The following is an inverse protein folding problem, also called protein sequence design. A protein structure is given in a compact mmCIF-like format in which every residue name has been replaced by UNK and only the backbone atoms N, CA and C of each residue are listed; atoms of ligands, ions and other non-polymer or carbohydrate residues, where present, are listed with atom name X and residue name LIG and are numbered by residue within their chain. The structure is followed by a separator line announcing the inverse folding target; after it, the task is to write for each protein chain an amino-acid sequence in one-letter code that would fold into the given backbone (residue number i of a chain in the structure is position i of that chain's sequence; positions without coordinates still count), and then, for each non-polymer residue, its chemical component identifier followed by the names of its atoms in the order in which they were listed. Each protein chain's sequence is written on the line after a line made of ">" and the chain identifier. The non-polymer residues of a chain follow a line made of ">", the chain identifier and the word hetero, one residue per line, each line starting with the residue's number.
data_IF_378306433776
#
_entry.id   IF_378306433776
#
_cell.length_a   1.000
_cell.length_b   1.000
_cell.length_c   1.000
_cell.angle_alpha   90.00
_cell.angle_beta   90.00
_cell.angle_gamma   90.00
#
_symmetry.space_group_name_H-M   'P 1'
#
loop_
_entity.id
_entity.type
_entity.pdbx_description
1 polymer ?
#
# COMPACT_ATOMS: atom_id res chain seq x y z
N UNK A 1 -25.61 66.15 34.10
CA UNK A 1 -24.58 67.17 33.65
C UNK A 1 -23.38 66.78 34.63
N UNK A 2 -22.63 66.33 34.78
CA UNK A 2 -21.15 66.37 35.48
C UNK A 2 -20.62 65.65 34.95
N UNK A 3 -18.84 65.51 34.66
CA UNK A 3 -18.29 64.19 34.02
C UNK A 3 -17.43 63.20 34.26
N UNK A 4 -17.68 62.36 33.68
CA UNK A 4 -17.17 60.84 33.86
C UNK A 4 -15.49 60.95 33.07
N UNK A 5 -14.83 61.20 34.22
CA UNK A 5 -13.57 60.82 34.19
C UNK A 5 -12.59 59.27 33.44
N UNK A 6 -12.32 59.65 32.27
CA UNK A 6 -11.83 58.77 31.58
C UNK A 6 -10.04 59.14 31.67
N UNK A 7 -9.42 58.56 32.54
CA UNK A 7 -7.98 58.53 32.60
C UNK A 7 -7.56 57.03 33.18
N UNK A 8 -7.55 56.10 32.25
CA UNK A 8 -6.91 54.67 33.00
C UNK A 8 -5.27 55.07 31.29
N UNK A 9 -3.96 54.97 31.90
CA UNK A 9 -3.27 54.92 31.16
C UNK A 9 -2.68 53.75 30.59
N UNK A 10 -3.20 53.52 29.54
CA UNK A 10 -2.43 52.37 28.69
C UNK A 10 -1.08 52.65 29.00
N UNK A 11 -0.36 51.78 29.59
CA UNK A 11 1.01 51.13 29.46
C UNK A 11 1.18 50.09 30.21
N UNK A 12 2.29 49.17 29.22
CA UNK A 12 2.98 47.84 29.67
C UNK A 12 1.87 46.55 29.26
N UNK A 13 2.01 46.43 28.10
CA UNK A 13 1.98 45.02 27.56
C UNK A 13 2.97 44.93 26.04
N UNK A 14 4.07 45.39 26.03
CA UNK A 14 4.91 45.24 25.03
C UNK A 14 5.97 44.73 25.47
N UNK A 15 5.29 43.06 25.51
CA UNK A 15 6.74 42.35 25.86
C UNK A 15 6.30 40.58 25.52
N UNK A 16 6.23 40.36 24.20
CA UNK A 16 6.48 39.14 24.09
C UNK A 16 5.65 38.40 22.64
N UNK A 17 6.52 39.36 21.37
CA UNK A 17 6.59 39.01 20.42
C UNK A 17 7.56 37.49 20.57
N UNK A 18 7.24 36.74 20.96
CA UNK A 18 8.00 35.33 21.09
C UNK A 18 7.45 34.76 19.73
N UNK A 19 8.70 34.02 19.19
CA UNK A 19 8.63 33.44 17.96
C UNK A 19 7.88 32.39 17.72
N UNK A 20 6.74 32.11 17.88
CA UNK A 20 6.10 30.75 17.97
C UNK A 20 6.04 30.89 16.07
N UNK A 21 7.00 30.67 15.90
CA UNK A 21 7.44 29.69 14.47
C UNK A 21 7.50 28.24 15.07
N UNK A 22 5.96 28.05 15.49
CA UNK A 22 5.53 26.56 15.35
C UNK A 22 5.61 26.03 13.83
N UNK A 23 7.17 25.13 14.08
CA UNK A 23 7.53 24.13 13.02
C UNK A 23 6.24 23.54 13.08
N UNK A 24 5.16 23.82 12.61
CA UNK A 24 4.28 23.12 11.58
C UNK A 24 5.33 21.98 10.81
N UNK A 25 6.68 20.94 11.48
CA UNK A 25 6.75 20.05 10.61
C UNK A 25 5.64 19.16 10.56
N UNK A 26 5.09 19.07 10.18
CA UNK A 26 4.49 17.91 9.63
C UNK A 26 4.66 16.70 9.63
N UNK A 27 4.45 16.02 10.40
CA UNK A 27 4.95 14.84 10.57
C UNK A 27 5.40 14.17 9.25
N UNK A 28 5.60 13.43 8.56
CA UNK A 28 5.51 13.33 7.60
C UNK A 28 5.25 11.25 7.76
N UNK A 29 4.11 11.41 8.62
CA UNK A 29 4.00 10.39 9.13
C UNK A 29 4.51 8.96 7.78
N UNK A 30 5.35 8.30 7.36
CA UNK A 30 5.82 7.49 7.08
C UNK A 30 4.86 6.86 6.95
N UNK A 31 3.73 6.67 5.55
CA UNK A 31 2.77 6.14 5.27
C UNK A 31 2.56 4.53 5.33
N UNK A 32 2.62 3.89 6.20
CA UNK A 32 3.28 2.25 6.43
C UNK A 32 2.23 1.61 5.63
N UNK A 33 2.32 0.91 4.25
CA UNK A 33 1.61 -0.28 3.73
C UNK A 33 1.61 -1.21 3.75
N UNK A 34 0.27 -2.11 4.23
CA UNK A 34 0.65 -3.55 5.20
C UNK A 34 -0.19 -4.22 3.32
N UNK A 35 0.56 -5.03 3.00
CA UNK A 35 0.46 -5.82 1.83
C UNK A 35 -0.06 -7.14 2.29
N UNK A 36 -1.66 -7.64 2.30
CA UNK A 36 -1.77 -8.75 2.22
C UNK A 36 -1.79 -9.48 1.05
N UNK A 37 -1.19 -10.86 0.62
CA UNK A 37 -1.30 -11.25 -0.25
C UNK A 37 -1.27 -13.08 -0.08
N UNK A 38 -1.99 -13.94 -1.22
CA UNK A 38 -1.73 -15.45 -1.20
C UNK A 38 -1.28 -15.79 -2.48
N UNK A 39 -0.53 -16.92 -2.54
CA UNK A 39 0.25 -17.55 -3.48
C UNK A 39 -0.93 -18.70 -3.55
N UNK A 40 -0.60 -19.10 -4.92
CA UNK A 40 -1.48 -20.58 -5.26
C UNK A 40 -0.15 -21.27 -5.82
N UNK A 41 -0.39 -22.84 -6.38
CA UNK A 41 1.04 -23.16 -7.00
C UNK A 41 0.20 -22.68 -8.90
N UNK A 42 0.96 -22.34 -9.43
CA UNK A 42 0.74 -21.92 -10.75
C UNK A 42 0.56 -23.53 -11.79
N UNK A 43 -0.81 -23.79 -12.78
CA UNK A 43 -0.77 -24.88 -13.78
C UNK A 43 0.74 -24.77 -14.45
N UNK A 44 1.27 -25.99 -13.86
CA UNK A 44 2.12 -26.48 -14.74
C UNK A 44 1.68 -26.51 -16.35
N UNK A 45 2.46 -25.84 -16.81
CA UNK A 45 2.64 -25.44 -18.49
C UNK A 45 2.60 -26.53 -19.06
N UNK A 46 1.23 -26.59 -19.83
CA UNK A 46 1.49 -27.75 -20.46
C UNK A 46 2.64 -27.83 -21.68
N UNK A 47 3.38 -29.30 -21.09
CA UNK A 47 4.89 -29.38 -22.08
C UNK A 47 4.75 -29.25 -23.52
N UNK A 48 5.04 -27.79 -23.34
CA UNK A 48 5.64 -27.35 -25.19
C UNK A 48 6.94 -28.14 -25.50
N UNK A 49 6.50 -28.50 -26.74
CA UNK A 49 7.68 -29.38 -27.13
C UNK A 49 8.82 -28.37 -27.59
N UNK A 50 9.60 -27.53 -26.50
CA UNK A 50 10.75 -26.25 -26.84
C UNK A 50 11.50 -27.07 -28.11
N UNK A 51 11.59 -27.09 -29.11
CA UNK A 51 13.17 -27.41 -29.40
C UNK A 51 14.14 -26.93 -28.52
N UNK A 52 14.89 -27.78 -27.55
CA UNK A 52 15.77 -27.75 -26.65
C UNK A 52 16.45 -26.66 -27.20
N UNK A 53 17.63 -25.92 -26.51
CA UNK A 53 18.78 -25.71 -26.14
C UNK A 53 19.55 -26.07 -27.28
N UNK A 54 19.64 -27.31 -26.83
CA UNK A 54 20.32 -28.75 -27.66
C UNK A 54 19.94 -28.39 -29.24
N UNK A 55 18.03 -28.34 -29.56
CA UNK A 55 17.67 -28.14 -30.62
C UNK A 55 18.53 -27.10 -31.57
N UNK A 56 18.52 -25.96 -30.72
CA UNK A 56 19.16 -24.68 -30.97
C UNK A 56 20.68 -24.58 -31.14
N UNK A 57 21.60 -25.51 -30.31
CA UNK A 57 22.94 -25.54 -30.66
C UNK A 57 22.71 -26.18 -31.86
N UNK A 58 22.45 -27.41 -32.01
CA UNK A 58 22.70 -28.24 -32.75
C UNK A 58 22.17 -27.38 -34.55
N UNK A 59 21.14 -27.24 -34.80
CA UNK A 59 21.13 -26.25 -35.77
C UNK A 59 22.06 -25.37 -36.41
N UNK A 60 22.97 -24.36 -34.98
CA UNK A 60 23.70 -23.26 -35.22
C UNK A 60 24.96 -24.24 -35.86
N UNK A 61 24.97 -25.60 -35.05
CA UNK A 61 26.35 -26.44 -35.50
C UNK A 61 26.33 -26.71 -36.91
N UNK A 62 25.46 -27.43 -37.83
CA UNK A 62 24.80 -27.46 -39.20
C UNK A 62 25.21 -26.46 -39.62
N UNK A 63 24.79 -25.21 -39.39
CA UNK A 63 24.62 -23.79 -40.50
C UNK A 63 26.55 -23.66 -40.79
N UNK A 64 27.01 -23.82 -39.10
CA UNK A 64 28.34 -23.66 -39.32
C UNK A 64 29.33 -24.90 -39.67
N UNK A 65 29.31 -25.99 -39.99
CA UNK A 65 29.60 -26.79 -40.79
C UNK A 65 29.10 -26.67 -42.50
N UNK A 66 28.19 -26.29 -42.71
CA UNK A 66 27.27 -26.11 -43.77
C UNK A 66 28.58 -24.88 -44.85
N UNK A 67 28.56 -23.81 -43.91
CA UNK A 67 29.43 -22.72 -44.06
C UNK A 67 30.84 -22.89 -44.22
N UNK A 68 31.78 -23.89 -43.51
CA UNK A 68 32.94 -24.69 -43.47
C UNK A 68 32.71 -25.52 -44.88
N UNK A 69 32.23 -25.95 -44.91
CA UNK A 69 31.99 -26.74 -46.58
C UNK A 69 32.30 -26.33 -47.73
N UNK A 70 31.27 -25.13 -47.55
CA UNK A 70 31.29 -24.34 -48.82
C UNK A 70 32.39 -23.01 -49.15
N UNK A 71 33.35 -22.56 -48.20
CA UNK A 71 34.20 -21.74 -48.15
C UNK A 71 35.33 -21.98 -48.65
N UNK A 72 35.71 -22.21 -49.95
CA UNK A 72 37.02 -22.55 -50.90
C UNK A 72 37.58 -20.97 -50.98
N UNK A 73 37.32 -20.19 -49.91
CA UNK A 73 37.79 -18.63 -49.57
C UNK A 73 39.24 -18.39 -48.89
N UNK A 74 40.37 -18.25 -50.02
CA UNK A 74 41.81 -17.93 -49.15
C UNK A 74 41.44 -16.70 -48.63
N UNK A 75 41.66 -16.83 -47.01
CA UNK A 75 41.25 -16.01 -45.48
C UNK A 75 39.97 -16.74 -44.65
N UNK A 76 39.34 -17.32 -44.63
CA UNK A 76 38.52 -17.66 -43.89
C UNK A 76 38.59 -18.30 -42.76
N UNK A 77 40.06 -18.58 -42.23
CA UNK A 77 40.63 -19.18 -41.18
C UNK A 77 40.18 -17.88 -39.49
N UNK A 78 40.68 -16.71 -40.11
CA UNK A 78 40.64 -15.23 -39.56
C UNK A 78 38.93 -15.38 -38.65
N UNK A 79 38.27 -15.37 -39.82
CA UNK A 79 37.15 -14.51 -39.52
C UNK A 79 36.07 -15.80 -38.76
N UNK A 80 36.36 -17.53 -38.99
CA UNK A 80 35.85 -18.55 -37.95
C UNK A 80 36.55 -18.05 -36.37
N UNK A 81 37.65 -17.73 -36.10
CA UNK A 81 38.28 -17.57 -34.97
C UNK A 81 37.75 -16.18 -33.95
N UNK A 82 37.17 -15.12 -34.84
CA UNK A 82 36.26 -14.04 -34.48
C UNK A 82 35.51 -14.50 -33.94
N UNK A 83 34.63 -15.28 -34.83
CA UNK A 83 33.16 -15.32 -34.48
C UNK A 83 33.27 -16.44 -33.40
N UNK A 84 34.50 -17.47 -33.56
CA UNK A 84 33.93 -18.07 -31.83
C UNK A 84 34.30 -17.64 -30.70
N UNK A 85 35.61 -16.41 -30.55
CA UNK A 85 35.96 -15.52 -29.82
C UNK A 85 34.50 -14.62 -29.44
N UNK A 86 34.13 -14.12 -30.10
CA UNK A 86 32.99 -13.28 -29.65
C UNK A 86 31.83 -13.87 -29.21
N UNK A 87 30.96 -15.35 -29.97
CA UNK A 87 30.55 -16.22 -29.43
C UNK A 87 30.37 -16.75 -27.77
N UNK A 88 31.89 -17.02 -27.60
CA UNK A 88 32.57 -17.41 -26.10
C UNK A 88 31.93 -15.98 -25.18
N UNK A 89 32.93 -14.93 -25.51
CA UNK A 89 32.47 -13.75 -24.73
C UNK A 89 30.60 -13.36 -24.46
N UNK A 90 29.97 -14.28 -25.85
CA UNK A 90 28.78 -13.34 -24.91
C UNK A 90 27.79 -14.46 -24.62
N UNK A 91 28.65 -15.91 -24.63
CA UNK A 91 28.07 -16.98 -23.49
C UNK A 91 28.62 -16.81 -22.41
N UNK A 92 29.66 -15.86 -21.72
CA UNK A 92 30.26 -15.41 -20.30
C UNK A 92 29.26 -14.20 -19.86
N UNK A 93 28.72 -13.35 -20.99
CA UNK A 93 28.33 -12.08 -20.22
C UNK A 93 26.33 -12.23 -20.09
N UNK A 94 26.21 -13.98 -19.85
CA UNK A 94 24.76 -14.01 -19.91
C UNK A 94 24.62 -13.44 -18.40
N UNK A 95 24.12 -12.68 -18.26
CA UNK A 95 22.83 -11.74 -17.68
C UNK A 95 23.14 -11.33 -16.19
N UNK A 96 24.30 -10.48 -15.74
CA UNK A 96 24.21 -10.15 -14.88
C UNK A 96 25.26 -8.64 -14.05
N UNK A 97 25.23 -7.67 -15.67
CA UNK A 97 26.03 -6.92 -15.44
C UNK A 97 25.69 -5.42 -14.67
N UNK A 98 26.36 -5.20 -13.30
CA UNK A 98 26.38 -4.10 -12.76
C UNK A 98 25.73 -2.69 -13.23
N UNK A 99 24.55 -2.76 -12.80
CA UNK A 99 23.68 -1.86 -12.22
C UNK A 99 23.63 -2.08 -10.68
N UNK A 100 24.58 -1.63 -9.83
CA UNK A 100 24.12 -1.16 -8.74
C UNK A 100 23.25 0.24 -8.70
N UNK A 101 21.96 -0.40 -8.62
CA UNK A 101 21.10 0.05 -8.11
C UNK A 101 21.14 0.59 -6.81
N UNK A 102 21.17 1.63 -6.20
CA UNK A 102 21.16 1.79 -5.13
C UNK A 102 20.02 1.37 -4.35
N UNK A 103 20.36 0.36 -3.57
CA UNK A 103 18.77 -0.60 -3.18
C UNK A 103 18.59 0.40 -1.92
N UNK A 104 17.37 1.07 -2.30
CA UNK A 104 16.36 1.83 -1.16
C UNK A 104 15.75 0.07 -0.35
N UNK A 105 16.03 0.43 0.81
CA UNK A 105 16.06 -0.96 1.69
C UNK A 105 15.13 -1.41 0.88
N UNK A 106 15.18 -2.65 0.28
CA UNK A 106 14.19 -3.41 -0.67
C UNK A 106 13.71 -4.07 -0.02
N UNK A 107 12.31 -4.56 0.72
CA UNK A 107 11.74 -5.61 1.33
C UNK A 107 11.66 -7.32 0.72
N UNK A 108 12.36 -7.96 0.81
CA UNK A 108 12.21 -9.39 -0.01
C UNK A 108 11.16 -10.07 0.84
N UNK A 109 10.44 -10.69 0.24
CA UNK A 109 9.45 -11.65 0.64
C UNK A 109 9.61 -12.71 0.05
N UNK A 110 10.16 -13.95 0.64
CA UNK A 110 10.49 -15.15 0.76
C UNK A 110 9.31 -16.15 0.63
N UNK A 111 8.81 -16.62 -0.49
CA UNK A 111 8.00 -17.77 -1.00
C UNK A 111 8.68 -18.85 -0.68
N UNK A 112 8.23 -19.38 -0.03
CA UNK A 112 8.85 -20.92 0.22
C UNK A 112 8.31 -22.25 -0.05
N UNK A 113 6.83 -21.50 0.12
CA UNK A 113 5.78 -23.41 0.44
C UNK A 113 5.41 -23.47 -1.32
N UNK A 114 5.59 -24.40 -1.84
CA UNK A 114 5.56 -24.94 -2.85
C UNK A 114 3.33 -25.00 -2.49
N UNK A 115 2.66 -25.55 -1.82
CA UNK A 115 1.30 -25.15 -1.97
C UNK A 115 0.74 -23.75 -1.82
N UNK A 116 1.28 -22.74 -2.01
CA UNK A 116 1.02 -21.16 -1.97
C UNK A 116 1.16 -21.22 -0.39
N UNK A 117 1.18 -19.85 -0.01
CA UNK A 117 1.07 -18.95 1.04
C UNK A 117 0.34 -18.36 1.06
N UNK A 118 0.10 -17.71 2.19
CA UNK A 118 -0.72 -16.30 2.49
C UNK A 118 -0.05 -15.77 3.74
N UNK A 119 -0.02 -14.02 3.16
CA UNK A 119 1.36 -13.23 4.49
C UNK A 119 0.80 -12.16 4.74
N UNK A 120 1.19 -10.94 4.99
CA UNK A 120 1.38 -9.79 4.92
C UNK A 120 2.83 -8.96 5.11
N UNK A 121 3.17 -8.46 4.11
CA UNK A 121 4.29 -7.27 4.52
C UNK A 121 3.99 -5.68 4.85
N UNK A 122 4.92 -5.66 5.60
CA UNK A 122 4.11 -3.90 6.01
C UNK A 122 5.93 -2.62 5.46
N UNK A 123 5.08 -2.09 4.19
CA UNK A 123 6.05 -1.82 3.36
C UNK A 123 6.18 0.55 3.64
N UNK A 124 7.19 0.94 4.01
CA UNK A 124 6.99 2.53 3.44
C UNK A 124 6.20 2.65 2.18
N UNK A 125 5.12 3.56 1.86
CA UNK A 125 5.22 4.39 0.71
C UNK A 125 7.11 4.66 -0.45
N UNK A 126 6.48 3.99 -1.71
CA UNK A 126 7.75 4.12 -2.35
C UNK A 126 9.00 3.02 -2.42
N UNK A 127 8.69 2.31 -0.80
CA UNK A 127 9.97 0.97 -1.03
C UNK A 127 9.44 0.09 -2.15
N UNK A 128 10.63 -0.54 -2.49
CA UNK A 128 10.43 -1.07 -3.52
C UNK A 128 10.41 -3.02 -2.75
N UNK A 129 9.49 -3.47 -2.93
CA UNK A 129 9.17 -4.85 -2.50
C UNK A 129 9.01 -5.90 -3.59
N UNK A 130 10.29 -6.81 -3.06
CA UNK A 130 10.39 -8.07 -4.22
C UNK A 130 9.97 -9.35 -3.68
N UNK A 131 9.04 -9.82 -4.29
CA UNK A 131 8.87 -11.27 -3.65
C UNK A 131 9.24 -12.06 -4.47
N UNK A 132 10.51 -13.24 -3.99
CA UNK A 132 11.49 -14.82 -4.50
C UNK A 132 10.54 -16.02 -4.29
N UNK A 133 10.62 -16.24 -5.32
CA UNK A 133 10.51 -17.65 -4.99
C UNK A 133 11.46 -18.99 -4.86
N UNK A 134 11.22 -19.26 -4.04
CA UNK A 134 12.57 -20.41 -3.20
C UNK A 134 11.88 -21.49 -3.44
N UNK A 135 10.33 -21.82 -3.49
CA UNK A 135 9.89 -22.92 -3.60
C UNK A 135 9.44 -24.27 -4.17
N UNK A 136 10.42 -23.83 -5.84
CA UNK A 136 11.23 -25.10 -6.51
C UNK A 136 9.86 -25.37 -7.90
N UNK A 137 9.07 -24.98 -7.68
CA UNK A 137 7.52 -24.94 -8.45
C UNK A 137 6.90 -23.24 -9.12
N UNK A 138 6.48 -23.02 -9.75
CA UNK A 138 6.04 -22.11 -10.29
C UNK A 138 4.64 -21.35 -9.64
N UNK A 139 5.04 -20.12 -8.67
CA UNK A 139 3.38 -20.12 -8.11
C UNK A 139 2.89 -19.04 -8.82
N UNK A 140 1.72 -18.50 -8.69
CA UNK A 140 1.43 -17.29 -9.23
C UNK A 140 0.66 -16.86 -8.22
N UNK A 141 0.72 -15.42 -7.69
CA UNK A 141 -0.39 -14.82 -6.87
C UNK A 141 -1.50 -14.86 -7.07
N UNK A 142 -2.23 -14.97 -6.11
CA UNK A 142 -3.94 -15.12 -6.14
C UNK A 142 -4.68 -13.93 -5.33
N UNK A 143 -3.41 -13.45 -4.90
CA UNK A 143 -4.22 -11.79 -4.56
C UNK A 143 -3.28 -11.36 -4.19
N UNK A 144 -3.21 -9.78 -3.93
CA UNK A 144 -2.76 -9.11 -3.76
C UNK A 144 -3.24 -7.36 -3.25
N UNK A 145 -3.51 -6.65 -1.81
CA UNK A 145 -4.05 -5.85 -1.57
C UNK A 145 -2.81 -5.29 -0.77
N UNK A 146 -2.77 -3.66 -1.18
CA UNK A 146 -3.63 -3.62 -2.76
C UNK A 146 -2.96 -3.70 -3.90
N UNK A 147 -2.94 -3.80 -4.94
CA UNK A 147 -2.87 -4.51 -6.49
C UNK A 147 -1.59 -3.36 -6.78
N UNK A 148 -0.52 -4.16 -6.83
CA UNK A 148 0.55 -2.89 -7.56
C UNK A 148 0.61 -3.48 -8.96
N UNK A 149 1.24 -2.23 -9.62
CA UNK A 149 1.09 -2.52 -10.82
C UNK A 149 2.12 -3.36 -12.02
N UNK A 150 2.82 -4.01 -11.57
CA UNK A 150 3.67 -4.91 -12.12
C UNK A 150 3.77 -6.14 -11.03
N UNK A 151 3.50 -6.25 -10.12
CA UNK A 151 3.64 -7.73 -9.56
C UNK A 151 1.80 -8.01 -9.08
N UNK A 152 0.98 -7.79 -10.14
CA UNK A 152 -0.47 -7.81 -9.78
C UNK A 152 -1.10 -9.34 -9.99
N UNK A 153 -2.54 -9.41 -9.54
CA UNK A 153 -2.96 -10.67 -8.87
C UNK A 153 -3.02 -11.76 -10.48
N UNK A 154 -2.27 -12.91 -10.77
CA UNK A 154 -2.50 -13.65 -11.70
C UNK A 154 -1.39 -14.18 -12.11
N UNK A 155 -0.53 -12.62 -11.82
CA UNK A 155 1.68 -12.94 -12.68
C UNK A 155 1.97 -14.33 -11.21
N UNK A 156 2.51 -15.01 -12.40
CA UNK A 156 3.35 -16.63 -12.34
C UNK A 156 4.81 -16.14 -12.43
N UNK A 157 5.29 -16.40 -10.96
CA UNK A 157 7.05 -16.27 -10.61
C UNK A 157 7.41 -17.69 -10.71
N UNK A 158 8.54 -17.95 -11.64
CA UNK A 158 8.95 -19.15 -11.95
C UNK A 158 10.23 -19.47 -10.86
N UNK A 159 10.58 -20.83 -10.60
CA UNK A 159 11.22 -21.26 -9.64
C UNK A 159 12.29 -20.61 -9.62
N UNK A 160 12.62 -19.91 -8.65
CA UNK A 160 13.69 -18.89 -7.98
C UNK A 160 13.62 -17.47 -9.10
N UNK A 161 12.77 -17.03 -9.87
CA UNK A 161 12.49 -16.58 -9.93
C UNK A 161 11.99 -14.90 -8.92
N UNK A 162 12.31 -14.02 -9.50
CA UNK A 162 11.25 -12.24 -8.32
C UNK A 162 10.64 -12.20 -9.56
N UNK A 163 9.38 -11.63 -8.50
CA UNK A 163 8.78 -10.29 -8.97
C UNK A 163 8.82 -8.77 -8.22
N UNK A 164 9.23 -7.56 -8.46
CA UNK A 164 9.89 -6.80 -7.95
C UNK A 164 8.46 -5.26 -8.51
N UNK A 165 7.65 -4.80 -7.28
CA UNK A 165 6.80 -3.75 -7.09
C UNK A 165 7.06 -3.26 -6.65
N UNK A 166 7.13 -1.43 -6.35
CA UNK A 166 7.15 -0.48 -5.59
C UNK A 166 5.81 -0.42 -5.16
N UNK A 167 5.81 -0.59 -3.75
CA UNK A 167 4.56 -0.09 -2.73
C UNK A 167 4.24 1.44 -2.79
N UNK A 168 2.96 1.67 -3.70
CA UNK A 168 1.99 2.53 -3.72
C UNK A 168 0.64 2.40 -2.77
N UNK A 169 0.94 3.11 -1.68
CA UNK A 169 -0.33 3.58 -0.86
C UNK A 169 -0.91 4.58 -1.47
N UNK A 170 -2.12 5.13 -2.03
CA UNK A 170 -3.11 6.13 -1.52
C UNK A 170 -2.35 7.03 -0.97
N UNK A 171 -1.71 8.41 -1.37
CA UNK A 171 -1.46 9.22 -0.44
C UNK A 171 -2.29 9.56 0.41
N UNK A 172 -2.63 9.09 1.93
CA UNK A 172 -3.72 10.01 2.29
C UNK A 172 -5.05 9.46 1.49
N UNK A 173 -5.98 9.75 2.04
CA UNK A 173 -7.43 9.43 1.44
C UNK A 173 -7.70 11.32 1.43
N UNK A 174 -8.37 12.00 -0.03
CA UNK A 174 -8.45 13.06 0.00
C UNK A 174 -9.38 13.95 1.26
N UNK A 175 -9.39 15.21 1.45
CA UNK A 175 -10.06 15.70 2.50
C UNK A 175 -11.76 15.16 2.50
N UNK A 176 -11.99 15.23 3.17
CA UNK A 176 -13.27 14.62 3.31
C UNK A 176 -13.62 12.88 3.24
N UNK A 177 -12.58 12.14 2.92
CA UNK A 177 -12.54 10.62 3.16
C UNK A 177 -11.51 9.76 4.42
N UNK A 178 -12.01 8.63 4.27
CA UNK A 178 -11.13 7.94 5.53
C UNK A 178 -11.17 6.48 5.17
N UNK A 179 -9.67 5.80 5.47
CA UNK A 179 -9.18 4.90 4.59
C UNK A 179 -9.89 3.69 5.55
N UNK A 180 -10.92 2.72 4.67
CA UNK A 180 -11.59 1.49 5.68
C UNK A 180 -10.79 0.12 5.89
N UNK A 181 -9.37 0.62 5.47
CA UNK A 181 -8.22 -0.51 5.20
C UNK A 181 -8.37 -1.09 3.92
N UNK A 182 -9.05 -0.74 2.77
CA UNK A 182 -8.68 -1.20 1.61
C UNK A 182 -9.12 0.02 0.23
N UNK A 183 -10.10 0.89 0.98
CA UNK A 183 -10.56 2.07 0.00
C UNK A 183 -10.67 3.06 0.99
N UNK A 184 -10.77 4.85 0.19
CA UNK A 184 -11.18 5.56 0.71
C UNK A 184 -12.66 6.16 0.40
N UNK A 185 -13.37 5.72 1.75
CA UNK A 185 -14.65 6.40 1.69
C UNK A 185 -14.51 7.58 2.28
N UNK A 186 -16.06 7.90 1.99
CA UNK A 186 -16.24 8.99 2.49
C UNK A 186 -16.81 9.15 3.60
N UNK A 187 -16.41 10.02 4.50
CA UNK A 187 -16.75 10.26 6.03
C UNK A 187 -18.32 10.68 6.04
N UNK A 188 -18.74 10.10 6.48
CA UNK A 188 -20.47 9.86 6.19
C UNK A 188 -20.99 12.08 6.84
N UNK A 189 -20.84 12.58 5.38
CA UNK A 189 -21.27 14.30 6.29
C UNK A 189 -22.32 14.47 6.99
N UNK A 190 -23.13 13.45 7.24
CA UNK A 190 -23.88 13.53 8.36
C UNK A 190 -23.17 12.82 9.65
N UNK A 191 -23.06 13.45 10.70
CA UNK A 191 -23.03 12.68 11.71
C UNK A 191 -24.32 11.39 12.30
N UNK A 192 -23.60 10.73 11.88
CA UNK A 192 -25.30 9.35 11.77
C UNK A 192 -25.21 9.15 13.60
N UNK A 193 -26.04 10.39 13.84
CA UNK A 193 -26.64 10.49 15.22
C UNK A 193 -27.14 8.73 15.48
N UNK A 194 -27.29 8.25 16.59
CA UNK A 194 -27.17 6.98 16.70
C UNK A 194 -28.74 6.58 16.37
N UNK A 195 -29.21 5.31 16.99
CA UNK A 195 -30.83 4.58 16.94
C UNK A 195 -31.70 5.75 18.02
N UNK A 196 -32.17 6.45 17.31
CA UNK A 196 -33.13 7.62 17.62
C UNK A 196 -32.65 8.90 18.51
N UNK A 197 -31.83 9.26 17.87
CA UNK A 197 -30.92 10.50 18.16
C UNK A 197 -31.38 11.64 16.62
N UNK A 198 -31.23 12.52 16.72
CA UNK A 198 -31.50 13.52 15.80
C UNK A 198 -30.25 14.71 16.00
N UNK A 199 -29.84 15.46 14.54
CA UNK A 199 -28.65 16.39 14.76
C UNK A 199 -29.45 17.77 15.32
N UNK A 200 -29.20 18.25 16.42
CA UNK A 200 -29.44 19.65 16.77
C UNK A 200 -29.13 20.54 15.88
N UNK A 201 -30.07 21.29 14.95
CA UNK A 201 -29.75 21.79 13.87
C UNK A 201 -28.59 22.94 13.94
N UNK A 202 -28.56 23.53 15.87
CA UNK A 202 -28.08 24.90 16.07
C UNK A 202 -26.60 24.35 16.83
N UNK A 203 -26.48 23.09 17.36
CA UNK A 203 -24.77 23.08 17.43
C UNK A 203 -24.55 21.74 16.77
N UNK A 204 -25.74 21.22 15.70
CA UNK A 204 -24.79 20.49 14.99
C UNK A 204 -24.32 18.77 15.85
N UNK A 205 -24.64 18.77 17.12
CA UNK A 205 -24.53 17.91 18.00
C UNK A 205 -25.82 16.59 18.00
N UNK A 206 -25.56 15.35 18.57
CA UNK A 206 -26.48 14.47 18.60
C UNK A 206 -27.14 14.57 19.61
N UNK A 207 -28.34 14.62 19.72
CA UNK A 207 -29.15 15.01 20.75
C UNK A 207 -30.91 13.41 20.44
N UNK A 208 -31.01 13.01 21.99
CA UNK A 208 -32.12 12.23 22.03
C UNK A 208 -33.59 13.02 21.40
N UNK A 209 -34.16 12.32 20.31
CA UNK A 209 -35.62 12.53 19.86
C UNK A 209 -36.64 12.83 20.86
N UNK A 210 -37.18 13.65 20.77
CA UNK A 210 -38.58 13.65 21.40
C UNK A 210 -39.30 12.13 22.17
N UNK A 211 -38.97 12.32 23.32
CA UNK A 211 -39.51 11.00 24.06
C UNK A 211 -38.73 9.93 24.38
N UNK A 212 -37.20 10.21 24.06
CA UNK A 212 -35.83 8.98 24.72
C UNK A 212 -35.15 10.15 25.35
N UNK A 213 -34.08 9.08 26.63
CA UNK A 213 -33.46 10.12 27.01
C UNK A 213 -31.90 8.91 27.19
N UNK A 214 -30.86 9.56 27.14
CA UNK A 214 -29.67 9.27 27.08
C UNK A 214 -29.53 8.03 28.65
N UNK A 215 -28.88 7.03 28.35
CA UNK A 215 -29.22 5.66 29.86
C UNK A 215 -28.13 6.13 29.95
N UNK A 216 -27.54 5.48 30.77
CA UNK A 216 -26.06 4.95 31.52
C UNK A 216 -25.33 4.60 30.70
N UNK A 217 -25.54 4.08 29.60
CA UNK A 217 -24.63 3.43 28.76
C UNK A 217 -24.68 4.68 27.69
N UNK A 218 -25.05 6.06 27.55
CA UNK A 218 -25.28 7.11 26.71
C UNK A 218 -25.71 6.92 25.22
N UNK A 219 -26.93 5.78 25.73
CA UNK A 219 -27.91 5.81 24.16
C UNK A 219 -29.14 6.37 24.76
N UNK A 220 -29.63 6.65 23.88
CA UNK A 220 -31.88 6.81 23.87
C UNK A 220 -31.92 5.90 24.00
N UNK A 221 -32.82 5.81 24.97
CA UNK A 221 -33.90 5.29 25.27
C UNK A 221 -35.32 5.54 25.47
N UNK A 222 -36.47 5.16 25.42
CA UNK A 222 -37.77 5.65 25.62
C UNK A 222 -37.65 6.24 27.05
N UNK A 223 -37.67 7.31 27.26
CA UNK A 223 -37.71 8.00 28.34
C UNK A 223 -38.89 7.64 29.43
N UNK A 224 -39.86 6.84 29.08
CA UNK A 224 -41.03 5.54 30.02
C UNK A 224 -40.66 4.75 30.89
N UNK A 225 -38.80 4.30 30.23
CA UNK A 225 -38.08 3.68 31.18
C UNK A 225 -37.47 3.70 31.74
N UNK A 226 -37.01 5.76 32.05
CA UNK A 226 -36.62 6.07 33.17
C UNK A 226 -37.91 6.44 34.10
N UNK A 227 -39.07 6.54 33.83
CA UNK A 227 -40.16 6.35 34.66
C UNK A 227 -40.15 5.68 35.98
N UNK A 228 -39.12 5.01 36.64
CA UNK A 228 -38.66 3.98 38.22
C UNK A 228 -38.36 4.94 39.05
N UNK A 229 -38.30 5.99 38.93
CA UNK A 229 -37.07 7.18 39.95
C UNK A 229 -36.88 8.34 39.68
N UNK A 230 -36.65 8.60 38.23
CA UNK A 230 -35.65 9.59 37.98
C UNK A 230 -36.33 11.30 37.61
N UNK A 231 -35.57 12.52 37.69
CA UNK A 231 -36.12 13.58 37.76
C UNK A 231 -35.59 14.14 36.38
N UNK A 232 -36.33 14.99 35.32
CA UNK A 232 -35.31 15.55 34.52
C UNK A 232 -34.87 16.90 34.85
N UNK A 233 -33.25 16.65 34.89
CA UNK A 233 -32.57 17.62 34.94
C UNK A 233 -32.59 18.72 34.46
N UNK A 234 -33.22 19.99 34.33
CA UNK A 234 -33.67 20.78 33.38
C UNK A 234 -32.59 22.32 34.01
N UNK A 235 -31.60 21.74 32.27
CA UNK A 235 -31.23 22.98 31.93
C UNK A 235 -31.22 22.45 30.40
N UNK A 236 -30.97 22.96 29.90
CA UNK A 236 -30.74 23.02 28.41
C UNK A 236 -29.08 22.73 28.36
N UNK A 237 -28.65 21.63 28.04
CA UNK A 237 -27.65 21.04 27.73
C UNK A 237 -27.36 19.55 28.70
N UNK A 238 -28.25 18.99 29.51
CA UNK A 238 -27.96 17.65 30.20
C UNK A 238 -29.26 16.75 30.09
N UNK A 239 -29.63 16.50 28.83
CA UNK A 239 -31.09 14.78 28.97
C UNK A 239 -29.94 13.70 29.99
N UNK A 240 -29.48 13.56 30.87
CA UNK A 240 -29.24 12.34 31.47
C UNK A 240 -30.09 11.86 32.56
N UNK A 241 -30.69 10.75 32.41
CA UNK A 241 -31.39 9.86 33.31
C UNK A 241 -30.07 9.60 34.18
N UNK A 242 -30.37 10.20 36.20
CA UNK A 242 -29.67 9.88 36.70
C UNK A 242 -30.28 9.62 38.05
N UNK A 243 -29.32 8.78 38.94
CA UNK A 243 -30.64 8.25 40.02
C UNK A 243 -31.20 8.69 40.87
#
# INVERSE_FOLDING_TARGET
>A
MTPIDTSHPFRAAQRCVGAALLAFGGSAWAQQCNYAFTTVPAPAPAAVPSLSMLGLALLAAVAGLLAWRQGRFPGSRFMAITLVAAAAMLANQGGGGLVQKAYAAAVEVILSNPGGESGSVTSANGDEVTFRNTSGVPLRIGSISPAPANCGEGQVIPPGGTCTTVASCPASCPAGTIWDGSSCVDIPEEPACGVNEGTNSESGQCACNAGFARNTLGLCAPADLCANGFQFVNPPGEDQCKP
#
